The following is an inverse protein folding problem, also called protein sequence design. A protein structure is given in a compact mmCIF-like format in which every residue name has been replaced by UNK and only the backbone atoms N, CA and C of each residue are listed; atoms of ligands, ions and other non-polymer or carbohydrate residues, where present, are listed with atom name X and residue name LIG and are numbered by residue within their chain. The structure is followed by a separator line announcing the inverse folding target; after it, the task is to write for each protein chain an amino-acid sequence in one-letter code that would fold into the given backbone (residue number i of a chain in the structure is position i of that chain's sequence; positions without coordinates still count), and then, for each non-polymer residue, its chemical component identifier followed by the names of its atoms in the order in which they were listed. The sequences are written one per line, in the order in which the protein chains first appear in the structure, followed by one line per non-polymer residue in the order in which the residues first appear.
data_IF_039162302628
#
_entry.id   IF_039162302628
#
_cell.length_a   1.000
_cell.length_b   1.000
_cell.length_c   1.000
_cell.angle_alpha   90.00
_cell.angle_beta   90.00
_cell.angle_gamma   90.00
#
_symmetry.space_group_name_H-M   'P 1'
#
loop_
_entity.id
_entity.type
_entity.pdbx_description
1 polymer ?
#
# COMPACT_ATOMS: atom_id res chain seq x y z
N UNK A 1 -25.03 -15.06 0.42
CA UNK A 1 -24.03 -14.42 0.92
C UNK A 1 -23.46 -13.42 0.33
N UNK A 2 -23.59 -11.99 1.15
CA UNK A 2 -23.37 -10.88 0.85
C UNK A 2 -21.65 -10.66 0.52
N UNK A 3 -21.54 -10.25 -0.68
CA UNK A 3 -20.10 -10.04 -1.00
C UNK A 3 -19.82 -8.53 -1.25
N UNK A 4 -20.42 -7.70 -1.04
CA UNK A 4 -20.22 -6.25 -1.60
C UNK A 4 -19.17 -5.51 -0.48
N UNK A 5 -18.43 -4.68 -1.07
CA UNK A 5 -17.44 -4.21 0.10
C UNK A 5 -18.13 -3.41 0.33
N UNK A 6 -17.33 -3.11 2.32
CA UNK A 6 -18.44 -1.42 2.97
C UNK A 6 -17.61 -0.29 2.22
N UNK A 7 -18.43 0.78 2.53
CA UNK A 7 -17.22 2.25 2.21
C UNK A 7 -16.11 2.65 2.34
N UNK A 8 -15.83 1.86 3.50
CA UNK A 8 -14.29 2.00 3.96
C UNK A 8 -13.62 0.94 3.24
N UNK A 9 -13.97 0.08 3.25
CA UNK A 9 -13.21 -1.15 2.09
C UNK A 9 -12.94 -0.72 0.48
N UNK A 10 -13.99 -0.23 0.21
CA UNK A 10 -13.61 0.65 -1.29
C UNK A 10 -12.45 1.53 -1.37
N UNK A 11 -13.15 2.94 0.00
CA UNK A 11 -12.08 3.83 -0.06
C UNK A 11 -10.68 3.53 -0.10
N UNK A 12 -10.16 2.09 0.98
CA UNK A 12 -9.09 1.80 1.55
C UNK A 12 -8.34 1.19 0.09
N UNK A 13 -9.27 0.42 -0.69
CA UNK A 13 -8.73 0.17 -1.73
C UNK A 13 -8.65 0.94 -3.13
N UNK A 14 -8.95 2.04 -3.43
CA UNK A 14 -8.68 3.03 -4.11
C UNK A 14 -7.87 3.89 -3.82
N UNK A 15 -7.75 4.07 -2.65
CA UNK A 15 -6.11 4.68 -1.82
C UNK A 15 -4.96 4.21 -2.04
N UNK A 16 -4.87 2.78 -2.28
CA UNK A 16 -3.77 1.76 -2.26
C UNK A 16 -3.61 1.78 -3.45
N UNK A 17 -4.71 1.72 -4.55
CA UNK A 17 -4.69 1.41 -6.12
C UNK A 17 -4.03 3.09 -6.27
N UNK A 18 -4.26 3.87 -5.81
CA UNK A 18 -4.25 5.00 -6.64
C UNK A 18 -2.21 5.32 -6.00
N UNK A 19 -1.68 5.19 -4.73
CA UNK A 19 -0.58 4.75 -5.06
C UNK A 19 0.31 3.90 -5.70
N UNK A 20 -0.22 2.54 -5.78
CA UNK A 20 0.34 1.55 -6.92
C UNK A 20 0.61 2.02 -7.96
N UNK A 21 0.23 2.79 -8.71
CA UNK A 21 0.11 3.24 -9.76
C UNK A 21 0.74 4.37 -10.35
N UNK A 22 0.84 5.35 -9.32
CA UNK A 22 1.48 6.74 -9.18
C UNK A 22 2.97 6.44 -8.83
N UNK A 23 2.88 5.60 -7.60
CA UNK A 23 4.31 5.55 -6.80
C UNK A 23 5.51 4.33 -7.27
N UNK A 24 4.31 2.84 -7.28
CA UNK A 24 5.35 1.57 -7.51
C UNK A 24 5.02 1.11 -9.37
N UNK A 25 4.21 1.31 -9.44
CA UNK A 25 4.27 0.80 -11.06
C UNK A 25 5.45 1.45 -11.97
N UNK A 26 5.57 2.77 -12.14
CA UNK A 26 6.55 3.64 -12.74
C UNK A 26 8.32 2.98 -12.36
N UNK A 27 8.47 2.30 -10.97
CA UNK A 27 9.82 1.94 -10.85
C UNK A 27 9.89 0.73 -10.72
N UNK A 28 8.50 -0.09 -10.53
CA UNK A 28 8.31 -2.19 -10.71
C UNK A 28 9.57 -2.84 -10.89
N UNK A 29 9.49 -2.28 -12.46
CA UNK A 29 10.33 -3.34 -13.45
C UNK A 29 11.76 -2.74 -13.06
N UNK A 30 12.38 -1.49 -12.70
CA UNK A 30 13.66 -1.02 -12.59
C UNK A 30 13.85 -1.93 -10.79
N UNK A 31 13.43 -1.99 -9.93
CA UNK A 31 13.43 -2.48 -8.95
C UNK A 31 13.47 -3.96 -8.96
N UNK A 32 12.93 -4.88 -10.02
CA UNK A 32 12.84 -5.93 -10.12
C UNK A 32 14.28 -6.46 -10.70
N UNK A 33 14.22 -6.42 -11.94
CA UNK A 33 15.57 -6.61 -12.97
C UNK A 33 16.61 -5.36 -12.65
N UNK A 34 16.97 -4.37 -11.71
CA UNK A 34 18.24 -3.86 -11.24
C UNK A 34 18.76 -3.42 -10.06
N UNK A 35 17.64 -2.99 -9.38
CA UNK A 35 17.78 -2.31 -7.70
C UNK A 35 17.84 -3.96 -6.61
N UNK A 36 17.37 -4.79 -7.08
CA UNK A 36 17.07 -6.00 -6.45
C UNK A 36 16.46 -5.51 -4.90
N UNK A 37 16.12 -4.23 -4.52
CA UNK A 37 15.73 -3.91 -3.81
C UNK A 37 14.25 -2.69 -4.12
N UNK A 38 13.35 -2.62 -3.08
CA UNK A 38 12.11 -1.39 -2.71
C UNK A 38 13.38 -0.06 -2.00
N UNK A 39 13.04 0.88 -2.84
CA UNK A 39 13.93 2.26 -2.11
C UNK A 39 12.89 2.52 -0.94
N UNK A 40 13.90 2.66 0.19
CA UNK A 40 12.96 3.21 2.01
C UNK A 40 12.31 4.26 1.23
N UNK A 41 12.30 4.89 0.66
CA UNK A 41 11.18 6.34 0.99
C UNK A 41 9.88 5.44 0.48
N UNK A 42 10.06 4.50 -0.41
CA UNK A 42 8.88 3.98 -1.19
C UNK A 42 8.23 2.99 0.02
N UNK A 43 8.87 2.33 0.58
CA UNK A 43 8.51 1.46 2.29
C UNK A 43 8.43 2.34 3.41
N UNK A 44 8.45 3.73 3.76
CA UNK A 44 8.06 4.80 4.56
C UNK A 44 6.99 5.49 3.96
N UNK A 45 6.15 5.82 2.84
CA UNK A 45 5.34 5.75 2.20
C UNK A 45 4.22 4.94 2.39
N UNK A 46 4.59 4.16 2.08
CA UNK A 46 3.51 2.53 2.76
C UNK A 46 3.43 2.25 3.94
N UNK A 47 4.12 2.88 4.89
CA UNK A 47 4.26 2.12 6.59
C UNK A 47 3.08 3.71 6.55
N UNK A 48 3.18 5.11 6.28
CA UNK A 48 2.49 6.25 6.36
C UNK A 48 0.67 6.10 6.28
N UNK A 49 0.91 5.23 4.97
CA UNK A 49 -0.62 5.08 4.15
C UNK A 49 -1.11 3.89 5.31
N UNK A 50 -0.38 3.33 6.16
CA UNK A 50 -0.93 1.98 6.83
C UNK A 50 -1.51 0.86 6.73
N UNK A 51 -0.12 0.56 5.00
CA UNK A 51 -0.15 -1.06 5.03
C UNK A 51 -0.04 -1.98 5.28
N UNK A 52 1.03 -1.77 6.22
CA UNK A 52 1.75 -2.94 7.37
C UNK A 52 0.99 -3.06 8.59
N UNK A 53 0.06 -1.95 8.98
CA UNK A 53 -0.24 -1.92 10.00
C UNK A 53 -2.04 -2.35 10.09
N UNK A 54 -2.71 -2.82 8.86
CA UNK A 54 -4.35 -2.94 8.59
C UNK A 54 -5.29 -4.15 9.39
N UNK A 55 -4.44 -4.51 10.19
CA UNK A 55 -4.36 -5.58 11.45
C UNK A 55 -4.49 -5.31 12.92
N UNK A 56 -3.27 -4.48 12.99
CA UNK A 56 -2.82 -4.11 13.84
C UNK A 56 -3.55 -2.85 14.33
N UNK A 57 -4.59 -2.89 16.17
CA UNK A 57 -5.01 -1.89 16.33
C UNK A 57 -3.67 -0.98 17.36
N UNK A 58 -4.50 0.61 16.84
CA UNK A 58 -4.07 1.66 16.45
C UNK A 58 -2.77 2.46 17.63
N UNK A 59 -3.62 1.47 19.21
CA UNK A 59 -3.15 1.77 20.13
C UNK A 59 -1.38 1.03 20.07
N UNK A 60 -1.10 0.48 19.27
CA UNK A 60 -0.21 -0.81 18.89
C UNK A 60 0.68 0.20 17.73
N UNK A 61 0.06 1.01 16.97
CA UNK A 61 0.76 1.72 15.96
C UNK A 61 0.00 1.20 14.35
N UNK A 62 -0.76 0.40 14.21
CA UNK A 62 -1.64 0.04 13.56
C UNK A 62 -2.22 1.21 12.68
#
# INVERSE_FOLDING_TARGET
MDFTMSPEQELWKQTVREFAEQELEPIARKIDEEWHRIPNEIIDKMADLGIFGITIPEEYGG
#
